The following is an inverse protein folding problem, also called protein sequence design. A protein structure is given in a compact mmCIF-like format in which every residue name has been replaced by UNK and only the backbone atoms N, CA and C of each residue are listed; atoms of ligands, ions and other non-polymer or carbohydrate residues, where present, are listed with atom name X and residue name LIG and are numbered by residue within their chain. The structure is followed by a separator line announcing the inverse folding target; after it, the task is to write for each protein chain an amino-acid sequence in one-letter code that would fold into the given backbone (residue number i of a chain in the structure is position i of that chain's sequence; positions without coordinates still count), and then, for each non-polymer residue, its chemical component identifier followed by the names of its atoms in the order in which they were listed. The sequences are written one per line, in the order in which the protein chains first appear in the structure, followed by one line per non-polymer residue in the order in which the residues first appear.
data_IF_765732415608
#
_entry.id   IF_765732415608
#
_cell.length_a   1.000
_cell.length_b   1.000
_cell.length_c   1.000
_cell.angle_alpha   90.00
_cell.angle_beta   90.00
_cell.angle_gamma   90.00
#
_symmetry.space_group_name_H-M   'P 1'
#
loop_
_entity.id
_entity.type
_entity.pdbx_description
1 polymer ?
#
# COMPACT_ATOMS: atom_id res chain seq x y z
N UNK A 1 -10.07 -2.00 1.08
CA UNK A 1 -8.76 -2.76 1.88
C UNK A 1 -7.42 -1.99 1.15
N UNK A 2 -6.61 -1.07 1.83
CA UNK A 2 -5.58 -0.54 1.32
C UNK A 2 -4.77 -2.38 1.73
N UNK A 3 -3.96 -2.62 0.60
CA UNK A 3 -3.20 -3.65 0.80
C UNK A 3 -2.00 -3.09 1.19
N UNK A 4 -1.36 -3.55 2.39
CA UNK A 4 0.02 -2.83 2.54
C UNK A 4 0.89 -3.73 2.01
N UNK A 5 2.24 -2.86 1.63
CA UNK A 5 3.22 -3.55 1.08
C UNK A 5 3.90 -4.18 1.88
N UNK A 6 4.92 -5.17 1.31
CA UNK A 6 6.22 -5.71 2.57
C UNK A 6 7.23 -4.88 1.72
N UNK A 7 8.03 -4.31 3.35
CA UNK A 7 9.26 -3.94 3.43
C UNK A 7 10.07 -4.24 2.48
N UNK A 8 9.94 -5.10 2.01
CA UNK A 8 11.28 -5.24 0.92
C UNK A 8 10.68 -4.65 -0.82
N UNK A 9 9.73 -4.93 -1.18
CA UNK A 9 8.17 -3.88 -1.93
C UNK A 9 8.79 -2.67 -1.50
N UNK A 10 8.82 -1.96 -0.51
CA UNK A 10 8.94 -0.59 -0.46
C UNK A 10 10.20 -0.44 -0.70
N UNK A 11 11.28 -1.35 -0.15
CA UNK A 11 12.68 -0.58 -1.03
C UNK A 11 12.68 -0.71 -2.11
N UNK A 12 12.37 -1.76 -2.81
CA UNK A 12 12.01 -2.25 -4.16
C UNK A 12 11.77 -0.53 -5.30
N UNK A 13 10.75 -0.47 -4.65
CA UNK A 13 9.79 0.82 -5.01
C UNK A 13 11.15 2.09 -5.28
N UNK A 14 11.55 2.34 -3.94
CA UNK A 14 12.65 3.39 -3.47
C UNK A 14 13.75 3.12 -4.48
N UNK A 15 14.52 2.03 -4.87
CA UNK A 15 15.62 1.84 -5.70
C UNK A 15 14.89 2.12 -7.32
N UNK A 16 13.69 1.69 -7.68
CA UNK A 16 13.36 1.91 -9.31
C UNK A 16 13.05 3.58 -9.01
N UNK A 17 12.64 4.38 -8.35
CA UNK A 17 12.07 5.56 -8.01
C UNK A 17 13.63 6.20 -8.27
N UNK A 18 14.56 5.61 -7.16
CA UNK A 18 16.39 6.92 -7.45
C UNK A 18 16.60 6.41 -8.56
N UNK A 19 16.47 5.56 -9.72
CA UNK A 19 16.75 4.75 -11.03
C UNK A 19 16.38 6.00 -11.46
N UNK A 20 15.34 6.47 -11.93
CA UNK A 20 14.23 7.55 -12.42
C UNK A 20 13.20 6.51 -13.32
N UNK A 21 12.63 5.15 -12.65
CA UNK A 21 11.65 4.88 -13.65
C UNK A 21 10.46 5.98 -13.11
N UNK A 22 9.24 5.51 -13.86
CA UNK A 22 8.38 6.12 -14.20
C UNK A 22 6.99 5.12 -12.89
N UNK A 23 6.23 5.79 -12.29
CA UNK A 23 5.58 5.32 -11.02
C UNK A 23 4.56 3.69 -12.49
N UNK A 24 4.20 4.07 -13.44
CA UNK A 24 3.58 2.71 -14.37
C UNK A 24 4.71 1.78 -14.79
N UNK A 25 5.84 2.03 -14.80
CA UNK A 25 7.32 1.21 -15.35
C UNK A 25 7.25 0.18 -13.84
N UNK A 26 7.61 1.07 -12.89
CA UNK A 26 7.51 0.76 -11.24
C UNK A 26 6.45 -0.79 -11.00
N UNK A 27 5.21 -0.36 -11.42
CA UNK A 27 4.21 -1.00 -10.92
C UNK A 27 4.23 -2.63 -12.09
N UNK A 28 4.65 -2.01 -13.58
CA UNK A 28 4.96 -3.20 -14.45
C UNK A 28 5.98 -3.90 -13.70
N UNK A 29 7.11 -3.82 -13.34
CA UNK A 29 8.19 -4.50 -13.70
C UNK A 29 7.85 -5.46 -11.67
N UNK A 30 7.32 -4.67 -10.98
CA UNK A 30 7.07 -5.54 -9.63
C UNK A 30 5.67 -6.03 -9.53
N UNK A 31 5.27 -6.22 -10.93
CA UNK A 31 3.43 -6.70 -10.52
C UNK A 31 2.49 -5.80 -9.80
N UNK A 32 2.82 -4.50 -8.89
CA UNK A 32 2.14 -4.08 -8.03
C UNK A 32 0.97 -3.26 -9.04
N UNK A 33 -0.18 -2.80 -8.29
CA UNK A 33 -0.68 -1.53 -8.82
C UNK A 33 -0.08 -0.23 -9.31
N UNK A 34 -0.37 0.12 -9.74
CA UNK A 34 0.10 1.64 -10.61
C UNK A 34 -1.17 2.61 -9.35
N UNK A 35 -1.75 2.29 -9.26
CA UNK A 35 -2.43 3.21 -7.47
C UNK A 35 -1.21 3.13 -6.48
N UNK A 36 -1.54 1.60 -6.35
CA UNK A 36 -0.41 1.43 -4.97
C UNK A 36 0.69 2.25 -5.06
N UNK A 37 1.90 1.93 -6.17
CA UNK A 37 3.18 2.96 -6.48
C UNK A 37 2.92 4.31 -6.24
N UNK A 38 1.11 4.92 -6.84
CA UNK A 38 1.72 6.41 -6.53
C UNK A 38 0.73 6.81 -4.93
N UNK A 39 0.35 5.57 -4.34
CA UNK A 39 0.27 5.96 -3.20
C UNK A 39 1.37 6.17 -2.06
N UNK A 40 2.17 4.88 -2.38
CA UNK A 40 3.44 5.15 -1.59
C UNK A 40 4.30 6.25 -1.87
N UNK A 41 4.41 6.44 -3.75
CA UNK A 41 5.09 7.88 -3.74
C UNK A 41 4.75 8.99 -2.95
N UNK A 42 3.38 9.06 -2.92
CA UNK A 42 3.01 10.23 -1.79
C UNK A 42 3.56 10.47 -0.73
N UNK A 43 3.32 9.35 0.04
CA UNK A 43 3.78 8.96 1.37
C UNK A 43 5.42 9.19 1.43
N UNK A 44 5.93 8.93 0.81
CA UNK A 44 7.44 9.20 0.58
C UNK A 44 7.82 10.45 0.32
N UNK A 45 7.02 11.35 -0.91
CA UNK A 45 7.29 12.79 -0.75
C UNK A 45 6.75 13.83 0.65
N UNK A 46 5.46 13.28 1.22
CA UNK A 46 5.11 13.65 2.89
C UNK A 46 5.91 13.24 4.06
N UNK A 47 7.06 12.35 3.44
CA UNK A 47 7.52 11.97 4.78
C UNK A 47 8.89 12.88 5.20
N UNK A 48 8.48 14.13 4.17
CA UNK A 48 10.37 15.06 4.40
C UNK A 48 11.48 14.44 4.17
N UNK A 49 11.60 12.95 3.75
CA UNK A 49 12.62 12.77 3.21
C UNK A 49 13.21 12.50 2.12
N UNK A 50 14.28 12.28 1.65
CA UNK A 50 14.95 11.97 0.48
C UNK A 50 14.80 10.52 0.08
N UNK A 51 14.61 10.15 -1.01
CA UNK A 51 14.71 8.71 -1.56
C UNK A 51 15.89 8.01 -1.12
N UNK A 52 17.24 8.87 -1.38
CA UNK A 52 18.51 8.70 -1.04
C UNK A 52 18.70 8.21 0.92
N UNK A 53 17.91 8.70 1.46
CA UNK A 53 17.84 8.69 3.19
C UNK A 53 16.99 7.45 3.11
N UNK A 54 15.74 7.26 2.87
CA UNK A 54 14.73 6.35 2.84
C UNK A 54 15.61 4.80 2.31
N UNK A 55 16.26 4.57 1.65
CA UNK A 55 17.36 3.47 1.10
C UNK A 55 17.91 3.23 2.54
N UNK A 56 18.39 3.79 3.77
CA UNK A 56 19.53 3.62 4.26
C UNK A 56 18.94 3.40 5.38
N UNK A 57 17.25 3.41 5.50
CA UNK A 57 16.44 3.08 6.67
C UNK A 57 16.69 1.28 6.54
N UNK A 58 16.18 0.73 7.65
CA UNK A 58 15.92 -0.56 8.44
C UNK A 58 14.27 -1.11 7.43
N UNK A 59 14.37 -2.43 7.84
CA UNK A 59 12.73 -2.66 7.36
C UNK A 59 11.53 -2.39 8.26
N UNK A 60 12.32 -2.09 9.59
CA UNK A 60 11.43 -2.50 10.88
C UNK A 60 10.86 -0.78 10.87
N UNK A 61 11.67 0.31 10.16
CA UNK A 61 11.75 1.63 10.23
C UNK A 61 10.81 2.14 9.38
N UNK A 62 11.09 1.60 8.01
CA UNK A 62 10.40 1.58 6.77
C UNK A 62 9.07 1.14 6.98
N UNK A 63 8.71 0.13 7.69
CA UNK A 63 7.17 -0.88 8.11
C UNK A 63 6.70 0.32 9.07
N UNK A 64 7.53 1.48 10.12
CA UNK A 64 6.71 2.27 11.18
C UNK A 64 6.14 3.61 10.24
N UNK A 65 7.18 3.75 9.50
CA UNK A 65 6.79 5.50 8.65
C UNK A 65 5.79 5.20 7.48
N UNK A 66 5.67 3.99 6.81
CA UNK A 66 4.73 3.98 5.60
C UNK A 66 3.93 2.38 5.71
N UNK A 67 3.90 2.24 7.45
CA UNK A 67 2.39 1.30 7.90
C UNK A 67 1.12 2.32 7.49
N UNK A 68 0.26 2.34 7.01
CA UNK A 68 -1.16 2.91 7.00
C UNK A 68 -1.68 2.97 8.16
N UNK A 69 -1.26 4.21 8.36
CA UNK A 69 -1.90 4.83 9.82
C UNK A 69 -3.05 5.10 9.93
N UNK A 70 -3.84 4.25 9.86
CA UNK A 70 -5.31 4.64 9.91
C UNK A 70 -5.85 5.37 10.64
N UNK A 71 -6.29 7.11 10.11
CA UNK A 71 -6.65 8.07 10.57
C UNK A 71 -8.08 7.52 11.01
N UNK A 72 -8.00 6.47 11.74
CA UNK A 72 -9.25 5.88 12.35
C UNK A 72 -8.68 6.40 13.74
N UNK A 73 -9.34 7.76 13.89
CA UNK A 73 -9.44 7.82 15.39
C UNK A 73 -9.93 6.43 16.34
N UNK A 74 -8.88 6.20 16.91
CA UNK A 74 -9.13 5.16 18.05
C UNK A 74 -9.91 5.38 19.02
N UNK A 75 -10.53 6.63 19.78
CA UNK A 75 -12.00 6.89 20.58
C UNK A 75 -13.01 6.54 19.89
N UNK A 76 -12.89 7.26 18.59
CA UNK A 76 -14.25 6.99 17.77
C UNK A 76 -14.53 6.05 17.04
N UNK A 77 -14.13 5.41 17.00
CA UNK A 77 -13.98 4.27 16.55
C UNK A 77 -14.58 3.14 17.70
N UNK A 78 -14.09 2.87 18.70
CA UNK A 78 -13.95 1.91 19.84
C UNK A 78 -15.86 2.49 20.41
N UNK A 79 -15.92 4.01 20.32
CA UNK A 79 -17.61 3.81 20.82
C UNK A 79 -18.26 3.45 19.89
N UNK A 80 -18.03 3.67 18.38
CA UNK A 80 -18.92 2.71 17.81
C UNK A 80 -19.18 1.16 17.31
N UNK A 81 -17.99 0.69 18.27
CA UNK A 81 -17.83 -0.71 17.85
C UNK A 81 -18.23 -1.52 19.20
N UNK A 82 -18.65 -0.30 20.34
CA UNK A 82 -19.61 -0.82 21.40
C UNK A 82 -20.84 -1.11 21.39
N UNK A 83 -21.12 0.68 20.62
CA UNK A 83 -22.80 0.18 19.97
C UNK A 83 -23.51 -0.49 19.11
N UNK A 84 -22.20 -1.30 18.26
CA UNK A 84 -22.66 -1.82 17.35
C UNK A 84 -22.59 -3.50 17.95
N UNK A 85 -22.10 -3.64 19.00
CA UNK A 85 -22.22 -4.55 19.82
C UNK A 85 -23.82 -4.75 20.70
N UNK A 86 -24.30 -3.82 20.65
CA UNK A 86 -25.71 -3.61 22.10
C UNK A 86 -26.45 -3.63 20.58
N UNK A 87 -26.74 -3.28 19.64
CA UNK A 87 -27.78 -3.45 18.68
C UNK A 87 -27.03 -5.14 18.13
N UNK A 88 -26.60 -5.50 17.84
CA UNK A 88 -26.34 -6.79 17.24
C UNK A 88 -27.13 -7.72 18.15
N UNK A 89 -26.99 -7.32 19.37
CA UNK A 89 -28.16 -8.44 20.95
C UNK A 89 -29.51 -8.01 20.10
N UNK A 90 -29.05 -6.76 19.86
CA UNK A 90 -31.09 -6.98 19.51
C UNK A 90 -31.83 -6.77 18.81
N UNK A 91 -30.83 -7.61 17.42
CA UNK A 91 -31.48 -8.12 16.34
C UNK A 91 -32.11 -8.46 15.88
N UNK A 92 -32.46 -9.68 16.99
CA UNK A 92 -33.52 -10.73 16.80
C UNK A 92 -34.78 -10.13 17.86
N UNK A 93 -35.18 -9.00 17.57
CA UNK A 93 -36.26 -8.22 18.09
C UNK A 93 -37.10 -7.78 16.87
N UNK A 94 -38.66 -7.97 16.78
CA UNK A 94 -39.18 -7.47 15.71
C UNK A 94 -39.01 -5.64 15.88
N UNK A 95 -39.47 -5.10 14.25
CA UNK A 95 -39.16 -4.17 14.29
C UNK A 95 -37.57 -3.18 14.49
N UNK A 96 -36.78 -4.10 14.64
CA UNK A 96 -35.24 -3.79 14.19
C UNK A 96 -35.26 -3.29 12.79
N UNK A 97 -34.51 -1.92 12.86
CA UNK A 97 -34.30 -1.49 11.28
C UNK A 97 -33.18 -0.76 11.62
N UNK A 98 -31.89 -0.99 10.74
CA UNK A 98 -30.36 -0.20 10.70
C UNK A 98 -30.60 1.74 10.76
N UNK A 99 -31.93 1.95 10.17
CA UNK A 99 -31.68 3.13 9.62
C UNK A 99 -32.31 3.78 11.24
N UNK A 100 -32.98 2.97 12.14
CA UNK A 100 -33.37 3.37 13.16
C UNK A 100 -32.12 3.76 14.38
N UNK A 101 -31.20 3.06 14.46
CA UNK A 101 -30.08 2.73 15.33
C UNK A 101 -29.27 3.74 14.62
N UNK A 102 -28.93 3.60 13.52
CA UNK A 102 -28.18 4.88 12.90
C UNK A 102 -28.42 6.41 13.44
N UNK A 103 -29.63 6.29 13.67
CA UNK A 103 -29.99 7.91 14.14
C UNK A 103 -30.58 7.98 15.40
N UNK A 104 -30.19 6.96 16.28
CA UNK A 104 -30.10 6.97 17.54
C UNK A 104 -28.32 7.46 17.96
N UNK A 105 -27.73 6.50 17.16
CA UNK A 105 -26.21 6.88 17.30
C UNK A 105 -25.63 7.90 17.12
N UNK A 106 -26.25 8.58 15.60
CA UNK A 106 -25.77 10.01 15.19
C UNK A 106 -25.95 11.29 15.99
N UNK A 107 -27.68 10.54 17.19
CA UNK A 107 -27.89 11.63 17.88
C UNK A 107 -27.21 12.04 19.25
N UNK A 108 -26.53 10.82 19.66
CA UNK A 108 -25.47 10.62 20.54
C UNK A 108 -24.00 10.24 20.60
N UNK A 109 -23.75 11.19 19.56
CA UNK A 109 -22.39 11.10 19.41
C UNK A 109 -21.78 12.71 18.68
N UNK A 110 -21.15 13.37 19.02
CA UNK A 110 -21.07 14.90 18.80
C UNK A 110 -20.31 14.72 17.14
N UNK A 111 -19.30 13.44 16.39
CA UNK A 111 -18.85 13.17 14.88
C UNK A 111 -18.82 11.88 14.63
N UNK A 112 -20.39 11.74 14.46
CA UNK A 112 -21.10 10.34 13.88
C UNK A 112 -20.45 9.84 12.28
N UNK A 113 -20.12 8.71 12.67
CA UNK A 113 -19.47 7.98 11.04
C UNK A 113 -21.07 8.38 10.40
N UNK A 114 -20.93 8.23 9.36
CA UNK A 114 -21.57 8.36 8.01
C UNK A 114 -23.00 7.24 8.09
N UNK A 115 -23.96 6.82 7.41
CA UNK A 115 -24.77 6.00 7.01
C UNK A 115 -24.13 4.98 6.79
N UNK A 116 -22.93 5.11 5.64
CA UNK A 116 -22.63 3.89 4.71
C UNK A 116 -21.41 3.36 5.81
N UNK A 117 -20.65 4.53 6.37
CA UNK A 117 -19.26 3.92 7.10
C UNK A 117 -19.82 2.87 8.12
N UNK A 118 -21.29 3.47 9.05
CA UNK A 118 -21.76 2.97 10.21
C UNK A 118 -22.00 1.16 9.47
N UNK A 119 -22.86 0.94 7.92
CA UNK A 119 -22.96 -0.16 7.98
C UNK A 119 -21.76 -0.93 6.93
N UNK A 120 -20.12 -0.13 6.64
CA UNK A 120 -19.57 -0.96 6.37
C UNK A 120 -18.73 -1.36 7.55
N UNK A 121 -19.02 -0.81 9.05
CA UNK A 121 -18.43 -1.31 9.73
C UNK A 121 -18.90 -2.29 10.23
N UNK A 122 -20.22 -2.33 10.30
CA UNK A 122 -21.20 -3.43 10.97
C UNK A 122 -21.22 -4.76 10.15
N UNK A 123 -21.00 -4.42 8.82
CA UNK A 123 -20.83 -5.73 7.80
C UNK A 123 -19.59 -6.12 8.14
N UNK A 124 -18.40 -5.12 8.25
CA UNK A 124 -16.99 -5.96 8.02
C UNK A 124 -17.16 -6.61 9.80
N UNK A 125 -17.74 -6.64 10.87
CA UNK A 125 -17.39 -7.23 11.53
C UNK A 125 -18.52 -8.39 12.19
N UNK A 126 -19.82 -8.29 11.76
CA UNK A 126 -20.43 -9.42 11.59
C UNK A 126 -21.41 -9.93 10.16
N UNK A 127 -20.90 -9.72 8.79
CA UNK A 127 -21.01 -10.34 8.18
C UNK A 127 -19.93 -11.52 7.88
N UNK A 128 -20.22 -12.53 7.74
CA UNK A 128 -19.16 -13.57 6.49
C UNK A 128 -18.53 -13.36 5.84
N UNK A 129 -17.39 -13.68 5.44
CA UNK A 129 -17.40 -13.25 4.04
C UNK A 129 -18.01 -14.66 3.46
N UNK A 130 -18.98 -14.75 2.29
CA UNK A 130 -19.34 -16.16 1.57
C UNK A 130 -18.03 -16.09 0.94
N UNK A 131 -17.33 -16.99 0.64
CA UNK A 131 -16.36 -17.39 0.17
C UNK A 131 -16.46 -17.45 -1.07
N UNK A 132 -15.79 -16.05 -2.12
CA UNK A 132 -16.21 -16.43 -3.73
C UNK A 132 -14.57 -17.12 -3.30
N UNK A 133 -14.47 -18.00 -3.96
CA UNK A 133 -13.35 -18.34 -5.08
C UNK A 133 -12.96 -17.90 -5.93
N UNK A 134 -12.48 -16.51 -5.99
CA UNK A 134 -11.78 -16.04 -7.58
C UNK A 134 -10.48 -16.64 -7.79
N UNK A 135 -10.19 -17.51 -8.31
CA UNK A 135 -9.04 -18.16 -8.51
C UNK A 135 -8.57 -17.08 -9.81
N UNK A 136 -7.90 -16.33 -9.59
CA UNK A 136 -7.31 -15.62 -10.70
C UNK A 136 -5.66 -16.38 -11.20
N UNK A 137 -6.40 -16.83 -12.61
CA UNK A 137 -5.48 -17.59 -13.55
C UNK A 137 -4.31 -15.99 -13.91
N UNK A 138 -3.29 -15.70 -13.40
CA UNK A 138 -1.72 -15.44 -13.69
C UNK A 138 -1.56 -15.63 -15.24
N UNK A 139 -1.84 -15.02 -16.28
CA UNK A 139 -1.56 -15.49 -17.08
C UNK A 139 0.33 -15.95 -17.39
N UNK A 140 0.50 -16.78 -18.27
CA UNK A 140 2.19 -16.90 -18.12
C UNK A 140 2.73 -16.49 -18.99
N UNK A 141 2.38 -15.25 -19.91
CA UNK A 141 2.72 -14.57 -20.68
C UNK A 141 3.31 -13.43 -19.82
N UNK A 142 2.86 -13.02 -18.59
CA UNK A 142 3.39 -11.45 -17.75
C UNK A 142 4.21 -11.89 -16.81
N UNK A 143 4.31 -13.10 -17.08
CA UNK A 143 5.63 -13.59 -16.33
C UNK A 143 6.95 -13.53 -17.33
N UNK A 144 6.49 -14.18 -18.12
CA UNK A 144 7.69 -13.86 -19.36
C UNK A 144 8.30 -13.11 -19.87
N UNK A 145 7.59 -11.50 -20.03
CA UNK A 145 7.94 -10.41 -20.11
C UNK A 145 8.48 -9.63 -18.77
N UNK A 146 7.94 -10.17 -17.61
CA UNK A 146 8.77 -9.43 -16.31
C UNK A 146 10.35 -9.89 -16.18
N UNK A 147 10.29 -11.16 -16.69
CA UNK A 147 11.74 -11.80 -16.67
C UNK A 147 12.75 -11.36 -17.86
N UNK A 148 12.04 -11.21 -19.02
CA UNK A 148 12.71 -10.28 -20.17
C UNK A 148 13.35 -8.90 -20.39
N UNK A 149 12.55 -8.00 -19.27
CA UNK A 149 12.94 -6.90 -18.54
C UNK A 149 14.01 -6.76 -17.67
N UNK A 150 13.86 -7.84 -16.38
CA UNK A 150 14.85 -7.78 -15.67
C UNK A 150 15.92 -8.15 -16.16
N UNK A 151 16.12 -9.63 -16.89
CA UNK A 151 17.16 -9.95 -17.27
C UNK A 151 17.84 -8.65 -18.36
N UNK A 152 16.99 -7.58 -19.00
CA UNK A 152 17.13 -6.62 -19.90
C UNK A 152 18.36 -5.66 -19.05
N UNK A 153 17.94 -5.33 -17.73
CA UNK A 153 18.01 -4.10 -17.25
C UNK A 153 19.16 -4.54 -16.10
N UNK A 154 19.60 -6.26 -15.60
CA UNK A 154 20.74 -6.15 -15.34
C UNK A 154 21.49 -6.17 -15.91
N UNK A 155 21.93 -6.67 -17.13
CA UNK A 155 22.54 -6.66 -18.80
C UNK A 155 23.06 -5.17 -18.56
N UNK A 156 22.00 -4.13 -18.84
CA UNK A 156 22.40 -2.81 -19.19
C UNK A 156 23.13 -2.12 -17.91
N UNK A 157 22.83 -2.51 -16.98
CA UNK A 157 23.41 -1.93 -15.85
C UNK A 157 24.97 -2.47 -15.75
N UNK A 158 24.94 -3.30 -15.55
CA UNK A 158 26.60 -4.15 -16.02
C UNK A 158 27.38 -3.11 -17.37
N UNK A 159 26.87 -3.35 -18.02
CA UNK A 159 27.54 -2.76 -19.47
C UNK A 159 27.42 -1.13 -19.15
N UNK A 160 26.69 -0.23 -18.42
CA UNK A 160 27.06 1.00 -18.04
C UNK A 160 28.56 0.88 -16.72
N UNK A 161 28.42 -0.17 -15.80
CA UNK A 161 29.29 0.24 -14.79
C UNK A 161 30.74 0.04 -15.73
N UNK A 162 30.62 -1.32 -16.64
CA UNK A 162 31.77 -1.84 -17.24
C UNK A 162 32.54 -0.52 -18.35
N UNK A 163 31.88 0.31 -18.51
CA UNK A 163 32.15 1.58 -19.53
C UNK A 163 32.95 2.34 -19.03
N UNK A 164 31.59 2.75 -17.31
CA UNK A 164 32.43 3.65 -16.73
C UNK A 164 34.13 3.82 -15.53
N UNK A 165 34.66 2.01 -15.86
CA UNK A 165 35.60 1.85 -15.09
C UNK A 165 36.66 1.93 -16.35
N UNK A 166 36.45 1.85 -17.39
CA UNK A 166 37.43 2.09 -19.00
C UNK A 166 37.25 3.65 -18.97
N UNK A 167 36.46 4.54 -18.71
CA UNK A 167 36.80 5.67 -19.21
C UNK A 167 37.43 6.42 -17.83
N UNK A 168 37.62 5.87 -16.53
CA UNK A 168 38.07 6.47 -15.75
C UNK A 168 39.59 6.03 -15.71
N UNK A 169 39.79 4.88 -16.07
CA UNK A 169 41.21 4.02 -16.32
C UNK A 169 41.38 4.71 -17.28
N UNK A 170 41.29 5.08 -18.93
CA UNK A 170 42.03 6.54 -19.63
C UNK A 170 42.05 7.75 -19.10
N UNK A 171 41.17 8.07 -18.41
CA UNK A 171 41.87 9.21 -17.95
C UNK A 171 42.52 9.70 -16.92
N UNK A 172 42.73 8.60 -15.87
CA UNK A 172 43.48 8.04 -15.04
C UNK A 172 45.38 8.17 -15.93
N UNK A 173 45.21 7.42 -17.02
CA UNK A 173 46.85 7.35 -17.48
C UNK A 173 46.65 8.47 -18.72
N UNK A 174 46.27 9.67 -18.95
CA UNK A 174 46.41 11.11 -20.04
C UNK A 174 46.63 12.19 -18.97
N UNK A 175 47.14 11.84 -17.65
CA UNK A 175 47.09 12.92 -16.47
C UNK A 175 48.88 12.37 -15.98
N UNK A 176 49.19 11.15 -15.92
CA UNK A 176 51.00 10.90 -15.63
C UNK A 176 51.19 10.87 -16.60
#
# INVERSE_FOLDING_TARGET
MANKLDPMDIKQILVLLKDGFSNRGIGAILGISRNTVNTYVKQFNSSGYSIGELLNFDESRLNELFTSKTTIDVSRHDDLMLYLEHINAARSHPGFTFQYHYNDYAANVINPYSYTQFMEHFHRKYMRVKGSKHIVKLSWVNILISLSIIVRLRLQRAICNCLQILCLSWMIKIIL
#
